data_IF_018010260373
#
_entry.id   IF_018010260373
#
_cell.length_a   1.000
_cell.length_b   1.000
_cell.length_c   1.000
_cell.angle_alpha   90.00
_cell.angle_beta   90.00
_cell.angle_gamma   90.00
#
_symmetry.space_group_name_H-M   'P 1'
#
loop_
_entity.id
_entity.type
_entity.pdbx_description
1 polymer ?
#
# COMPACT_ATOMS: atom_id res chain seq x y z
N UNK A 1 -4.94 9.95 6.25
CA UNK A 1 -3.87 10.90 5.50
C UNK A 1 -3.64 11.68 6.27
N UNK A 2 -3.49 12.43 7.35
CA UNK A 2 -3.08 13.58 7.86
C UNK A 2 -2.26 13.34 9.09
N UNK A 3 -1.91 11.37 9.09
CA UNK A 3 -0.81 11.30 10.13
C UNK A 3 0.09 10.64 8.60
N UNK A 4 -0.20 10.99 7.57
CA UNK A 4 1.04 10.80 6.44
C UNK A 4 0.92 8.75 6.44
N UNK A 5 0.48 8.35 7.06
CA UNK A 5 0.31 6.49 7.15
C UNK A 5 -0.67 5.94 6.19
N UNK A 6 -1.22 6.90 5.12
CA UNK A 6 -1.60 6.44 4.08
C UNK A 6 -1.61 7.86 2.38
N UNK A 7 -1.86 7.15 1.22
CA UNK A 7 -1.64 8.43 0.44
C UNK A 7 -2.94 8.10 -0.38
N UNK A 8 -3.30 8.77 -1.38
CA UNK A 8 -4.29 8.71 -2.35
C UNK A 8 -3.32 8.14 -3.64
N UNK A 9 -3.89 7.31 -4.62
CA UNK A 9 -3.44 6.66 -6.03
C UNK A 9 -4.61 6.79 -6.75
N UNK A 10 -4.25 7.30 -7.86
CA UNK A 10 -4.87 7.78 -9.16
C UNK A 10 -4.63 7.18 -10.16
N UNK A 11 -3.81 6.03 -9.92
CA UNK A 11 -3.77 5.21 -11.23
C UNK A 11 -4.95 4.41 -11.91
N UNK A 12 -5.30 4.24 -13.11
CA UNK A 12 -6.07 3.66 -13.74
C UNK A 12 -6.05 1.71 -13.62
N UNK A 13 -6.95 1.33 -13.82
CA UNK A 13 -6.68 -0.13 -13.73
C UNK A 13 -5.93 -1.09 -14.91
N UNK A 14 -5.72 -0.50 -15.10
CA UNK A 14 -4.84 -1.43 -16.65
C UNK A 14 -3.00 -0.99 -16.13
N UNK A 15 -3.07 0.64 -15.57
CA UNK A 15 -1.60 0.69 -14.92
C UNK A 15 -1.39 -0.19 -13.73
N UNK A 16 -2.32 -0.18 -13.19
CA UNK A 16 -2.91 -1.17 -11.65
C UNK A 16 -2.12 -2.63 -11.92
N UNK A 17 -2.68 -2.83 -12.87
CA UNK A 17 -2.09 -4.43 -13.44
C UNK A 17 -1.30 -4.23 -13.92
N UNK A 18 -0.61 -3.63 -14.71
CA UNK A 18 1.10 -3.53 -15.11
C UNK A 18 2.03 -3.22 -13.96
N UNK A 19 1.63 -2.35 -13.30
CA UNK A 19 2.49 -2.73 -11.87
C UNK A 19 2.75 -3.47 -10.94
N UNK A 20 1.42 -4.58 -11.07
CA UNK A 20 1.81 -5.44 -10.04
C UNK A 20 2.52 -6.50 -10.91
N UNK A 21 2.46 -6.52 -12.45
CA UNK A 21 2.80 -7.78 -12.83
C UNK A 21 4.51 -7.53 -12.92
N UNK A 22 5.12 -6.36 -12.85
CA UNK A 22 6.46 -5.78 -13.05
C UNK A 22 6.60 -6.11 -11.47
N UNK A 23 6.40 -5.72 -10.50
CA UNK A 23 6.56 -6.21 -8.87
C UNK A 23 6.52 -8.03 -8.68
N UNK A 24 5.59 -8.10 -9.00
CA UNK A 24 5.63 -10.03 -9.27
C UNK A 24 6.51 -10.43 -9.90
N UNK A 25 7.29 -9.81 -11.11
CA UNK A 25 8.42 -10.13 -11.94
C UNK A 25 9.71 -9.86 -11.39
N UNK A 26 9.50 -8.85 -10.53
CA UNK A 26 11.17 -8.63 -9.99
C UNK A 26 10.85 -8.81 -8.17
N UNK A 27 9.73 -9.59 -7.74
CA UNK A 27 9.67 -10.26 -6.70
C UNK A 27 9.29 -9.06 -5.23
N UNK A 28 9.38 -8.05 -6.05
CA UNK A 28 9.10 -6.48 -4.99
C UNK A 28 8.25 -6.26 -4.52
N UNK A 29 8.04 -5.34 -3.36
CA UNK A 29 6.40 -4.81 -3.06
C UNK A 29 6.04 -4.02 -4.17
N UNK A 30 4.30 -4.11 -4.56
CA UNK A 30 3.88 -3.09 -4.94
C UNK A 30 3.91 -1.55 -4.53
N UNK A 31 4.36 -0.95 -5.05
CA UNK A 31 4.82 0.61 -4.57
C UNK A 31 4.28 1.45 -5.61
N UNK A 32 2.85 2.19 -5.21
CA UNK A 32 2.65 3.32 -6.33
C UNK A 32 3.66 4.28 -6.27
N UNK A 33 3.61 4.97 -7.55
CA UNK A 33 4.36 6.29 -7.80
C UNK A 33 3.60 7.61 -7.42
N UNK A 34 2.45 7.54 -6.88
CA UNK A 34 1.77 8.18 -6.29
C UNK A 34 2.03 8.81 -4.66
N UNK A 35 3.00 7.30 -3.89
CA UNK A 35 3.47 7.54 -2.72
C UNK A 35 4.06 8.72 -2.50
N UNK A 36 4.77 9.22 -2.94
CA UNK A 36 5.70 10.56 -2.57
C UNK A 36 5.38 11.72 -3.68
N UNK A 37 4.22 11.75 -4.35
CA UNK A 37 3.62 12.78 -4.99
C UNK A 37 2.87 13.70 -4.57
N UNK A 38 3.09 14.86 -4.50
CA UNK A 38 2.25 16.22 -3.87
C UNK A 38 1.25 17.12 -4.22
N UNK A 39 1.56 16.72 -5.86
CA UNK A 39 0.06 16.91 -7.02
C UNK A 39 -1.24 16.30 -6.42
N UNK A 40 -2.03 17.08 -6.69
CA UNK A 40 -3.61 16.72 -6.32
C UNK A 40 -3.83 16.31 -7.56
N UNK A 41 -5.30 15.61 -7.97
CA UNK A 41 -5.37 15.40 -8.85
C UNK A 41 -6.75 14.92 -8.89
N UNK A 42 -8.07 15.44 -9.71
CA UNK A 42 -9.55 15.20 -9.51
C UNK A 42 -9.81 13.82 -10.20
N UNK A 43 -9.00 13.24 -10.57
CA UNK A 43 -9.70 12.09 -10.61
C UNK A 43 -9.69 11.32 -9.86
N UNK A 44 -11.00 9.95 -9.87
CA UNK A 44 -10.82 8.82 -9.40
C UNK A 44 -10.43 8.32 -8.50
N UNK A 45 -9.55 8.05 -7.27
CA UNK A 45 -8.58 7.56 -6.52
C UNK A 45 -9.35 6.26 -5.66
N UNK A 46 -8.20 5.57 -5.27
CA UNK A 46 -8.26 5.00 -4.07
C UNK A 46 -6.94 5.13 -2.39
N UNK A 47 -7.31 4.95 -1.69
CA UNK A 47 -6.61 5.33 -0.69
C UNK A 47 -5.92 3.94 -0.47
N UNK A 48 -4.07 3.95 -0.34
CA UNK A 48 -3.47 3.29 0.19
C UNK A 48 -2.47 2.96 1.55
N UNK A 49 -2.65 2.36 2.30
CA UNK A 49 -1.79 2.03 3.47
C UNK A 49 -0.24 2.52 2.83
N UNK A 50 0.89 3.06 3.69
CA UNK A 50 2.02 3.76 3.02
C UNK A 50 2.75 2.89 4.47
N UNK A 51 3.38 1.96 3.88
CA UNK A 51 3.80 1.26 4.67
C UNK A 51 5.66 1.39 4.69
N UNK A 52 6.15 1.58 5.69
CA UNK A 52 7.70 1.91 5.83
C UNK A 52 8.45 1.00 4.94
N UNK A 53 9.72 2.38 4.36
CA UNK A 53 10.45 1.60 3.29
C UNK A 53 11.28 0.21 3.85
N UNK A 54 12.21 0.84 5.29
CA UNK A 54 12.96 -0.15 6.39
C UNK A 54 12.38 -0.43 7.64
N UNK A 55 13.57 -1.28 8.14
CA UNK A 55 13.00 -2.08 9.12
C UNK A 55 12.47 -3.00 9.01
N UNK A 56 11.72 -3.42 10.50
CA UNK A 56 11.09 -4.44 10.96
C UNK A 56 9.78 -4.22 11.66
N UNK A 57 8.75 -4.68 11.35
CA UNK A 57 7.60 -5.07 12.03
C UNK A 57 7.60 -6.35 12.77
N UNK A 58 7.24 -5.82 14.05
CA UNK A 58 6.99 -6.82 14.94
C UNK A 58 5.79 -7.23 15.60
N UNK A 59 5.13 -7.88 15.28
CA UNK A 59 4.19 -8.56 15.88
C UNK A 59 3.90 -9.37 17.16
N UNK A 60 3.56 -9.51 18.53
CA UNK A 60 3.47 -10.29 19.66
C UNK A 60 2.20 -11.27 19.35
N UNK A 61 1.98 -12.07 18.99
CA UNK A 61 0.91 -12.91 18.53
C UNK A 61 0.87 -13.69 19.40
N UNK A 62 -0.39 -13.84 20.32
CA UNK A 62 -0.78 -14.91 21.18
C UNK A 62 -0.41 -16.61 21.17
N UNK A 63 -0.35 -17.09 20.01
CA UNK A 63 0.30 -18.36 19.47
C UNK A 63 1.23 -18.26 19.05
N UNK A 64 1.24 -17.65 17.69
CA UNK A 64 2.90 -18.17 17.17
C UNK A 64 4.14 -17.50 17.93
N UNK A 65 3.84 -16.27 18.84
CA UNK A 65 4.94 -15.71 19.89
C UNK A 65 5.22 -14.66 18.87
N UNK A 66 6.59 -13.76 19.37
CA UNK A 66 6.70 -12.62 18.13
C UNK A 66 6.93 -12.70 16.66
N UNK A 67 6.15 -11.97 15.94
CA UNK A 67 6.76 -12.35 14.55
C UNK A 67 7.01 -11.33 14.20
N UNK A 68 8.14 -11.40 13.31
CA UNK A 68 8.92 -10.22 13.01
C UNK A 68 8.93 -10.18 11.06
N UNK A 69 8.35 -9.41 10.63
CA UNK A 69 8.53 -8.68 9.11
C UNK A 69 9.00 -8.02 8.62
N UNK A 70 9.86 -8.07 7.39
CA UNK A 70 10.74 -7.33 7.18
C UNK A 70 9.87 -6.09 5.87
N UNK A 71 9.78 -4.73 6.50
CA UNK A 71 8.70 -3.87 5.84
C UNK A 71 9.51 -3.74 4.22
N UNK A 72 10.30 -3.82 3.92
CA UNK A 72 10.83 -4.01 2.54
C UNK A 72 9.67 -5.38 1.96
N UNK A 73 9.22 -6.01 2.51
CA UNK A 73 8.84 -7.50 1.72
C UNK A 73 6.93 -6.50 1.93
N UNK A 74 6.46 -5.85 2.32
CA UNK A 74 5.11 -5.53 2.75
C UNK A 74 5.00 -4.50 1.95
N UNK A 75 3.96 -4.62 1.27
CA UNK A 75 2.83 -4.17 0.09
C UNK A 75 2.24 -2.80 0.85
N UNK A 76 2.10 -1.56 -0.33
CA UNK A 76 1.08 -0.69 0.43
C UNK A 76 -0.47 -0.94 -0.24
N UNK A 77 -1.19 -1.58 0.61
CA UNK A 77 -2.62 -2.33 0.56
C UNK A 77 -3.68 -0.80 0.45
N UNK A 78 -4.54 -1.66 -0.68
CA UNK A 78 -5.58 -0.17 -0.44
C UNK A 78 -6.57 -0.74 0.52
N UNK A 79 -6.81 0.13 1.54
CA UNK A 79 -7.47 0.25 2.50
C UNK A 79 -9.36 0.85 2.46
N UNK A 80 -9.26 1.99 1.26
CA UNK A 80 -10.49 2.36 0.69
C UNK A 80 -10.58 2.39 -0.84
N UNK A 81 -11.47 2.16 -1.22
CA UNK A 81 -11.72 1.95 -2.76
C UNK A 81 -12.09 2.99 -3.31
N UNK A 82 -12.43 3.20 -4.36
CA UNK A 82 -12.66 4.40 -5.49
C UNK A 82 -14.25 4.65 -5.36
N UNK A 83 -14.80 3.51 -5.00
CA UNK A 83 -16.23 3.91 -4.67
C UNK A 83 -17.13 4.45 -3.37
N UNK A 84 -15.72 4.48 -2.33
CA UNK A 84 -15.28 4.97 -0.68
C UNK A 84 -15.91 3.95 -0.29
N UNK A 85 -15.78 2.62 -0.60
CA UNK A 85 -16.47 1.28 0.69
C UNK A 85 -14.71 0.62 1.09
N UNK A 86 -15.28 0.94 2.36
CA UNK A 86 -13.56 0.12 2.90
C UNK A 86 -13.33 -1.16 2.61
N UNK A 87 -12.22 -1.64 2.42
CA UNK A 87 -11.42 -2.73 2.47
C UNK A 87 -11.81 -3.58 3.72
N UNK A 88 -11.95 -4.70 3.44
CA UNK A 88 -12.12 -5.33 4.76
C UNK A 88 -10.68 -5.25 6.13
N UNK A 89 -9.56 -4.64 5.21
CA UNK A 89 -8.15 -4.36 6.09
C UNK A 89 -8.35 -2.83 7.00
N UNK A 90 -9.68 -2.24 6.74
CA UNK A 90 -9.74 -0.77 7.48
C UNK A 90 -10.64 -1.09 8.59
#
# INVERSE_FOLDING_TARGET
>A
LENGAAYRCYLDADEVSALREQAHAEGKPVRSPWRDRTDASDLPFVVRMRMPDSGETTIDDAVQGSVSVQNTQLDDMVILRADGSPTYML
#
